data_IF_745350599293
#
_entry.id   IF_745350599293
#
_cell.length_a   1.000
_cell.length_b   1.000
_cell.length_c   1.000
_cell.angle_alpha   90.00
_cell.angle_beta   90.00
_cell.angle_gamma   90.00
#
_symmetry.space_group_name_H-M   'P 1'
#
loop_
_entity.id
_entity.type
_entity.pdbx_description
1 polymer ?
#
# COMPACT_ATOMS: atom_id res chain seq x y z
N UNK A 1 1.18 10.01 -16.77
CA UNK A 1 2.48 10.15 -15.89
C UNK A 1 1.53 11.18 -13.98
N UNK A 2 1.56 10.35 -12.70
CA UNK A 2 1.07 10.82 -12.22
C UNK A 2 1.16 11.96 -12.03
N UNK A 3 0.28 12.66 -11.54
CA UNK A 3 -0.06 13.94 -11.21
C UNK A 3 0.79 14.38 -10.25
N UNK A 4 0.58 13.72 -9.13
CA UNK A 4 1.44 13.26 -7.97
C UNK A 4 3.03 12.65 -7.72
N UNK A 5 3.59 12.83 -8.71
CA UNK A 5 4.90 12.06 -8.71
C UNK A 5 6.10 12.56 -7.54
N UNK A 6 7.06 12.23 -7.25
CA UNK A 6 8.02 12.83 -6.58
C UNK A 6 9.02 13.94 -7.38
N UNK A 7 9.10 14.53 -6.41
CA UNK A 7 10.29 15.91 -6.97
C UNK A 7 11.61 15.86 -5.76
N UNK A 8 12.42 15.63 -6.19
CA UNK A 8 14.13 15.08 -5.13
C UNK A 8 14.66 16.48 -5.74
N UNK A 9 15.71 16.68 -4.71
CA UNK A 9 16.53 16.16 -3.38
C UNK A 9 15.31 16.32 -1.90
N UNK A 10 14.51 17.11 -2.34
CA UNK A 10 13.89 17.14 -0.88
C UNK A 10 12.42 16.83 -0.97
N UNK A 11 12.16 15.54 -2.07
CA UNK A 11 11.49 14.49 -1.38
C UNK A 11 9.70 15.40 -1.53
N UNK A 12 9.34 16.31 -2.43
CA UNK A 12 7.93 17.41 -2.49
C UNK A 12 7.38 16.46 -3.76
N UNK A 13 5.95 16.30 -3.35
CA UNK A 13 4.89 16.51 -3.87
C UNK A 13 4.51 17.15 -5.28
N UNK A 14 4.85 16.86 -6.47
CA UNK A 14 4.99 17.66 -7.64
C UNK A 14 3.48 17.95 -8.23
N UNK A 15 2.50 17.85 -7.87
CA UNK A 15 1.06 18.22 -8.00
C UNK A 15 0.57 18.99 -6.89
N UNK A 16 0.85 18.69 -5.68
CA UNK A 16 0.70 19.46 -4.55
C UNK A 16 1.43 20.62 -3.97
N UNK A 17 2.88 20.22 -4.03
CA UNK A 17 3.97 20.47 -3.01
C UNK A 17 4.28 19.73 -1.41
N UNK A 18 3.39 19.57 -1.35
CA UNK A 18 3.31 18.68 0.15
C UNK A 18 4.60 17.74 0.36
N UNK A 19 4.90 17.06 0.98
CA UNK A 19 5.82 16.03 1.56
C UNK A 19 5.10 14.55 0.98
N UNK A 20 6.11 14.47 -0.75
CA UNK A 20 5.72 12.96 -1.16
C UNK A 20 6.19 11.40 -0.47
N UNK A 21 5.30 10.98 -0.27
CA UNK A 21 4.31 10.74 -0.98
C UNK A 21 2.90 11.32 -0.15
N UNK A 22 2.37 11.99 -0.81
CA UNK A 22 1.13 12.82 -0.28
C UNK A 22 -0.09 12.43 -0.46
N UNK A 23 -1.10 12.83 0.99
CA UNK A 23 -2.35 11.97 0.84
C UNK A 23 -3.24 11.26 -0.46
N UNK A 24 -2.97 12.11 -1.41
CA UNK A 24 -3.11 11.72 -2.76
C UNK A 24 -2.47 10.51 -3.19
N UNK A 25 -1.34 10.13 -3.79
CA UNK A 25 -0.30 9.25 -4.07
C UNK A 25 -0.50 7.97 -3.40
N UNK A 26 -0.50 8.38 -1.77
CA UNK A 26 -0.95 7.27 -0.91
C UNK A 26 -2.12 6.37 -1.10
N UNK A 27 -3.03 7.13 -1.50
CA UNK A 27 -4.48 6.47 -1.80
C UNK A 27 -4.28 5.69 -3.32
N UNK A 28 -3.92 6.90 -4.00
CA UNK A 28 -3.60 5.93 -5.24
C UNK A 28 -2.19 4.47 -5.28
N UNK A 29 -1.47 4.84 -4.78
CA UNK A 29 -0.82 3.42 -4.36
C UNK A 29 -1.28 2.80 -3.59
N UNK A 30 -1.81 2.49 -2.49
CA UNK A 30 -3.00 1.60 -2.44
C UNK A 30 -4.15 1.13 -3.39
N UNK A 31 -4.79 1.70 -3.92
CA UNK A 31 -5.59 0.71 -4.98
C UNK A 31 -4.65 0.23 -5.52
N UNK A 32 -3.54 1.02 -6.66
CA UNK A 32 -2.53 0.62 -7.52
C UNK A 32 -2.13 -1.16 -7.16
N UNK A 33 -1.97 -1.09 -5.74
CA UNK A 33 -1.34 -2.43 -5.22
C UNK A 33 -2.25 -2.94 -4.29
N UNK A 34 -3.54 -3.11 -4.17
CA UNK A 34 -4.81 -3.39 -3.64
C UNK A 34 -4.60 -5.13 -3.42
N UNK A 35 -4.06 -5.74 -4.04
CA UNK A 35 -4.08 -7.48 -4.47
C UNK A 35 -2.43 -7.20 -4.05
N UNK A 36 -1.30 -6.59 -3.80
CA UNK A 36 0.01 -6.70 -3.45
C UNK A 36 0.53 -5.73 -2.65
N UNK A 37 0.17 -5.65 -1.29
CA UNK A 37 0.53 -4.91 -0.16
C UNK A 37 2.40 -5.04 0.48
N UNK A 38 2.40 -6.18 -0.25
CA UNK A 38 4.11 -6.85 -0.32
C UNK A 38 5.11 -5.47 -1.16
N UNK A 39 4.10 -6.03 -2.27
CA UNK A 39 5.12 -4.99 -3.33
C UNK A 39 5.00 -3.34 -3.57
N UNK A 40 3.44 -3.03 -2.67
CA UNK A 40 3.43 -1.75 -2.27
C UNK A 40 4.99 -1.10 -1.34
N UNK A 41 5.10 -1.93 0.07
CA UNK A 41 6.52 -1.76 0.43
C UNK A 41 7.77 -1.75 -0.43
N UNK A 42 7.68 -2.98 -0.98
CA UNK A 42 9.30 -3.10 -1.55
C UNK A 42 9.45 -1.86 -2.36
N UNK A 43 8.22 -1.46 -3.42
CA UNK A 43 8.10 -0.39 -3.97
C UNK A 43 8.84 1.37 -3.46
N UNK A 44 7.65 1.56 -2.09
CA UNK A 44 8.20 2.66 -1.47
C UNK A 44 9.94 2.34 -0.67
N UNK A 45 10.24 1.15 -0.37
CA UNK A 45 11.40 0.86 0.26
C UNK A 45 12.51 1.36 -0.53
N UNK A 46 12.16 1.31 -2.06
CA UNK A 46 13.51 1.96 -2.82
C UNK A 46 13.32 3.29 -2.37
N UNK A 47 12.49 3.79 -2.80
CA UNK A 47 12.15 5.17 -2.70
C UNK A 47 13.17 6.07 -0.65
N UNK A 48 12.67 5.04 0.01
CA UNK A 48 12.96 5.40 1.39
C UNK A 48 14.55 5.39 1.47
N UNK A 49 15.09 4.28 0.55
CA UNK A 49 16.57 4.78 0.65
C UNK A 49 17.21 5.99 -0.25
N UNK A 50 16.54 5.90 -1.40
CA UNK A 50 16.78 7.02 -1.73
C UNK A 50 16.53 8.63 -1.30
N UNK A 51 15.17 8.46 -0.66
CA UNK A 51 15.11 10.22 0.30
C UNK A 51 16.36 10.12 1.69
N UNK A 52 16.73 8.84 2.09
CA UNK A 52 17.73 8.87 3.42
C UNK A 52 18.95 9.07 2.76
N UNK A 53 19.32 8.82 1.41
CA UNK A 53 20.47 9.84 0.70
C UNK A 53 20.54 11.17 0.70
N UNK A 54 19.13 11.76 0.12
CA UNK A 54 19.43 12.74 -0.31
C UNK A 54 18.64 14.12 0.89
N UNK A 55 18.38 13.27 2.18
CA UNK A 55 17.83 13.86 3.15
C UNK A 55 18.53 13.53 4.34
N UNK A 56 20.00 13.27 4.55
CA UNK A 56 20.62 12.84 5.59
C UNK A 56 20.19 13.50 7.02
N UNK A 57 20.04 14.99 7.08
CA UNK A 57 19.44 15.26 8.22
C UNK A 57 18.15 14.93 8.75
N UNK A 58 17.14 14.37 7.97
CA UNK A 58 15.82 13.62 8.24
C UNK A 58 16.19 12.45 9.48
N UNK A 59 15.37 12.40 10.12
CA UNK A 59 15.08 11.52 11.27
C UNK A 59 15.04 10.00 10.77
N UNK A 60 15.50 9.31 10.65
CA UNK A 60 15.08 8.08 10.10
C UNK A 60 13.77 7.40 10.72
N UNK A 61 13.34 7.27 11.52
CA UNK A 61 12.12 7.08 12.19
C UNK A 61 10.80 7.85 11.47
N UNK A 62 11.47 9.31 10.69
CA UNK A 62 10.41 10.53 10.34
C UNK A 62 10.41 9.78 8.94
N UNK A 63 11.31 9.60 8.36
CA UNK A 63 11.28 8.84 7.19
C UNK A 63 10.62 7.40 6.76
N UNK A 64 10.93 6.59 7.67
CA UNK A 64 10.16 5.89 7.50
C UNK A 64 8.82 5.50 7.60
N UNK A 65 8.07 6.30 8.72
CA UNK A 65 6.89 6.45 9.23
C UNK A 65 6.26 7.18 7.82
N UNK A 66 6.68 8.00 7.11
CA UNK A 66 6.63 9.14 6.03
C UNK A 66 6.47 8.01 4.35
N UNK A 67 7.03 6.91 4.37
CA UNK A 67 6.97 6.13 3.00
C UNK A 67 6.82 4.59 3.48
N UNK A 68 6.37 4.19 4.52
CA UNK A 68 6.40 2.46 4.98
C UNK A 68 5.54 2.79 6.07
N UNK A 69 5.06 3.62 7.24
CA UNK A 69 4.47 3.24 8.32
C UNK A 69 3.29 3.30 7.67
N UNK A 70 2.91 3.41 6.58
CA UNK A 70 0.91 3.23 6.16
C UNK A 70 0.74 2.08 5.27
N UNK A 71 2.05 1.46 4.61
CA UNK A 71 2.28 0.41 3.58
C UNK A 71 0.72 -0.48 4.05
N UNK A 72 1.11 -1.23 5.07
CA UNK A 72 0.10 -2.52 5.72
C UNK A 72 -1.09 -1.71 5.85
N UNK A 73 -2.11 -2.41 5.25
CA UNK A 73 -3.48 -2.42 5.38
C UNK A 73 -3.29 -3.29 6.84
N UNK A 74 -3.69 -3.02 8.26
CA UNK A 74 -4.34 -4.00 9.03
C UNK A 74 -4.81 -5.11 8.31
N UNK A 75 -5.01 -6.58 8.61
CA UNK A 75 -5.10 -7.23 8.06
C UNK A 75 -6.69 -7.04 8.06
N UNK A 76 -6.93 -6.75 7.21
CA UNK A 76 -8.81 -7.05 7.00
C UNK A 76 -9.46 -7.91 7.82
N UNK A 77 -10.37 -7.95 9.06
CA UNK A 77 -10.93 -8.57 9.19
C UNK A 77 -11.65 -9.38 8.56
N UNK A 78 -11.22 -9.94 7.31
CA UNK A 78 -11.87 -10.51 5.78
C UNK A 78 -12.42 -12.14 6.52
N UNK A 79 -13.06 -12.51 7.48
CA UNK A 79 -14.28 -12.85 6.74
C UNK A 79 -13.67 -14.09 5.66
N UNK A 80 -13.46 -14.79 6.38
CA UNK A 80 -13.01 -16.32 5.37
C UNK A 80 -14.78 -16.57 5.62
N UNK A 81 -15.35 -16.26 4.75
CA UNK A 81 -16.76 -16.37 4.39
C UNK A 81 -16.87 -17.86 4.20
N UNK A 82 -17.23 -18.96 5.31
CA UNK A 82 -18.05 -20.24 5.06
C UNK A 82 -18.59 -20.47 3.34
N UNK A 83 -16.99 -20.74 2.85
CA UNK A 83 -17.64 -21.96 1.39
C UNK A 83 -18.24 -23.09 2.57
N UNK A 84 -19.00 -22.98 3.15
CA UNK A 84 -19.73 -24.20 3.66
C UNK A 84 -20.30 -24.54 2.12
N UNK A 85 -19.72 -25.81 1.72
CA UNK A 85 -20.55 -26.77 0.96
C UNK A 85 -21.66 -27.19 1.12
N UNK A 86 -22.82 -26.75 0.23
CA UNK A 86 -24.39 -27.36 0.42
C UNK A 86 -23.90 -28.72 0.27
N UNK A 87 -23.85 -29.80 1.47
CA UNK A 87 -24.22 -30.75 0.94
C UNK A 87 -25.20 -31.28 0.69
N UNK A 88 -25.22 -31.17 -1.07
CA UNK A 88 -26.35 -31.62 -1.66
C UNK A 88 -27.03 -33.28 -0.83
N UNK A 89 -27.80 -32.30 -0.07
CA UNK A 89 -28.78 -33.86 0.34
C UNK A 89 -29.99 -34.16 -1.02
N UNK A 90 -29.53 -35.35 -1.76
CA UNK A 90 -30.98 -35.43 -2.15
C UNK A 90 -30.37 -36.15 -3.45
N UNK A 91 -30.40 -37.37 -4.11
CA UNK A 91 -30.79 -37.97 -4.76
C UNK A 91 -31.04 -39.82 -4.60
N UNK A 92 -31.80 -40.38 -4.86
CA UNK A 92 -32.91 -40.82 -5.52
C UNK A 92 -33.91 -42.14 -4.62
N UNK A 93 -35.25 -41.59 -4.48
CA UNK A 93 -35.84 -42.66 -3.99
C UNK A 93 -36.40 -43.81 -4.95
N UNK A 94 -36.25 -45.35 -5.30
CA UNK A 94 -37.03 -45.79 -5.93
C UNK A 94 -37.13 -47.23 -5.20
N UNK A 95 -38.63 -48.19 -5.13
CA UNK A 95 -38.92 -49.42 -5.16
C UNK A 95 -39.21 -50.13 -3.75
#
# INVERSE_FOLDING_TARGET
MTVHGPVMPIWRCGGCDLPWPCPTRRRELRAEYADAPVSLALYLGAYLIQAAEDMPWAPAGALHRRFIGWTRQPPDTQQRGTATMPTETEHRQTG
#
